data_IF_008931489801
#
_entry.id   IF_008931489801
#
_cell.length_a   1.000
_cell.length_b   1.000
_cell.length_c   1.000
_cell.angle_alpha   90.00
_cell.angle_beta   90.00
_cell.angle_gamma   90.00
#
_symmetry.space_group_name_H-M   'P 1'
#
loop_
_entity.id
_entity.type
_entity.pdbx_description
1 polymer ?
#
# COMPACT_ATOMS: atom_id res chain seq x y z
N UNK A 1 -13.11 -10.73 -10.94
CA UNK A 1 -11.99 -11.03 -11.86
C UNK A 1 -11.95 -9.58 -12.79
N UNK A 2 -13.06 -8.71 -13.00
CA UNK A 2 -12.95 -7.55 -13.14
C UNK A 2 -12.18 -6.44 -13.09
N UNK A 3 -11.57 -6.46 -12.04
CA UNK A 3 -10.74 -5.64 -11.30
C UNK A 3 -9.47 -5.94 -11.55
N UNK A 4 -9.05 -7.31 -11.85
CA UNK A 4 -7.66 -7.50 -12.18
C UNK A 4 -7.54 -7.40 -13.33
N UNK A 5 -8.42 -7.50 -14.63
CA UNK A 5 -8.35 -7.64 -16.02
C UNK A 5 -8.49 -6.06 -16.76
N UNK A 6 -9.28 -5.19 -16.27
CA UNK A 6 -10.08 -4.22 -16.72
C UNK A 6 -9.29 -3.09 -15.67
N UNK A 7 -8.98 -3.09 -14.46
CA UNK A 7 -9.25 -2.39 -13.27
C UNK A 7 -7.12 -1.95 -12.82
N UNK A 8 -6.59 -2.89 -13.23
CA UNK A 8 -5.42 -2.66 -12.79
C UNK A 8 -4.20 -2.43 -13.52
N UNK A 9 -3.68 -1.22 -13.32
CA UNK A 9 -2.07 -0.67 -13.96
C UNK A 9 -1.46 -1.83 -14.59
N UNK A 10 -0.23 -1.43 -15.32
CA UNK A 10 1.01 -2.56 -15.67
C UNK A 10 2.14 -1.91 -14.82
N UNK A 11 2.67 -2.70 -14.41
CA UNK A 11 3.88 -2.67 -14.14
C UNK A 11 5.06 -1.95 -15.04
N UNK A 12 5.55 -0.80 -14.53
CA UNK A 12 6.62 0.05 -15.16
C UNK A 12 8.32 0.04 -14.98
N UNK A 13 8.29 -1.07 -13.61
CA UNK A 13 9.35 -1.42 -12.66
C UNK A 13 9.64 -0.54 -12.03
N UNK A 14 8.89 0.92 -11.52
CA UNK A 14 8.90 1.36 -10.30
C UNK A 14 7.88 1.27 -9.81
N UNK A 15 7.51 0.86 -8.45
CA UNK A 15 6.27 0.52 -7.71
C UNK A 15 6.42 0.99 -6.14
N UNK A 16 5.24 1.68 -5.74
CA UNK A 16 5.06 1.73 -4.38
C UNK A 16 3.98 1.29 -3.67
N UNK A 17 4.62 0.39 -2.66
CA UNK A 17 4.25 0.14 -1.37
C UNK A 17 3.62 0.40 -0.06
N UNK A 18 1.81 0.60 0.45
CA UNK A 18 1.81 0.95 1.41
C UNK A 18 -0.10 0.55 2.16
N UNK A 19 0.20 0.62 3.27
CA UNK A 19 -1.41 0.14 3.93
C UNK A 19 -1.65 1.15 4.69
N UNK A 20 -3.21 1.67 4.25
CA UNK A 20 -3.86 2.21 5.04
C UNK A 20 -5.02 1.27 5.83
N UNK A 21 -5.00 2.17 7.18
CA UNK A 21 -6.54 1.22 8.27
C UNK A 21 -7.34 1.93 7.39
N UNK A 22 -8.90 0.83 7.17
CA UNK A 22 -10.57 1.18 7.16
C UNK A 22 -10.83 0.86 8.69
N UNK A 23 -10.98 1.42 9.22
CA UNK A 23 -12.14 1.44 10.64
C UNK A 23 -13.47 1.66 10.22
N UNK A 24 -13.90 0.50 11.18
CA UNK A 24 -15.43 -0.73 10.65
C UNK A 24 -16.32 0.41 11.89
N UNK A 25 -15.63 0.82 13.04
CA UNK A 25 -16.72 1.84 13.57
C UNK A 25 -15.64 2.66 14.44
N UNK A 26 -16.12 3.72 15.15
CA UNK A 26 -15.57 4.12 16.82
C UNK A 26 -15.17 3.31 17.37
N UNK A 27 -13.68 3.26 17.93
CA UNK A 27 -13.51 2.34 19.52
C UNK A 27 -14.22 2.72 20.58
N UNK A 28 -14.95 3.58 20.54
CA UNK A 28 -15.92 3.18 21.92
C UNK A 28 -17.22 1.94 21.72
N UNK A 29 -17.26 1.86 20.25
CA UNK A 29 -18.38 1.05 19.49
C UNK A 29 -17.99 -0.47 19.65
N UNK A 30 -16.98 -0.70 19.77
CA UNK A 30 -16.21 -2.01 19.36
C UNK A 30 -17.39 -3.32 19.61
N UNK A 31 -17.56 -3.23 21.73
CA UNK A 31 -18.09 -4.02 22.05
C UNK A 31 -19.36 -4.12 21.70
N UNK A 32 -20.55 -2.98 20.83
CA UNK A 32 -21.50 -3.68 20.37
C UNK A 32 -21.31 -3.26 18.97
N UNK A 33 -20.71 -3.44 18.13
CA UNK A 33 -20.44 -3.75 17.09
C UNK A 33 -20.55 -5.59 16.67
N UNK A 34 -21.41 -5.85 16.12
CA UNK A 34 -21.79 -7.42 15.65
C UNK A 34 -21.54 -7.54 14.45
N UNK A 35 -21.92 -6.91 13.28
CA UNK A 35 -21.48 -7.02 11.76
C UNK A 35 -20.08 -7.54 11.56
N UNK A 36 -19.01 -6.84 12.31
CA UNK A 36 -17.73 -7.52 12.13
C UNK A 36 -17.13 -8.15 13.74
N UNK A 37 -17.94 -8.72 14.54
CA UNK A 37 -17.53 -9.75 15.14
C UNK A 37 -16.87 -10.71 14.64
N UNK A 38 -15.27 -11.16 15.24
CA UNK A 38 -14.64 -12.10 14.68
C UNK A 38 -14.04 -12.08 12.68
N UNK A 39 -14.34 -11.18 12.49
CA UNK A 39 -13.89 -10.54 11.18
C UNK A 39 -12.71 -9.60 10.91
N UNK A 40 -13.48 -8.65 11.99
CA UNK A 40 -12.05 -7.70 12.10
C UNK A 40 -11.69 -7.45 13.28
N UNK A 41 -10.06 -6.66 13.33
CA UNK A 41 -9.19 -6.96 14.38
C UNK A 41 -8.83 -5.18 14.93
N UNK A 42 -8.43 -5.33 16.45
CA UNK A 42 -8.02 -4.24 16.50
C UNK A 42 -6.26 -3.90 16.18
N UNK A 43 -6.20 -2.89 15.55
CA UNK A 43 -4.87 -2.75 14.97
C UNK A 43 -4.24 -1.21 15.20
N UNK A 44 -3.07 -0.98 15.02
CA UNK A 44 -2.30 0.11 15.61
C UNK A 44 -1.79 0.76 14.44
N UNK A 45 -1.96 1.96 14.43
CA UNK A 45 -1.56 3.04 12.96
C UNK A 45 -0.96 4.24 13.43
N UNK A 46 -0.40 5.10 12.86
CA UNK A 46 0.05 6.38 13.34
C UNK A 46 -0.88 7.52 13.95
N UNK A 47 -2.16 7.14 13.58
CA UNK A 47 -3.14 8.05 14.32
C UNK A 47 -3.83 6.87 15.25
N UNK A 48 -3.26 6.16 15.98
CA UNK A 48 -3.74 5.09 17.12
C UNK A 48 -3.98 4.32 16.77
N UNK A 49 -5.29 3.64 17.83
CA UNK A 49 -5.75 1.95 17.71
C UNK A 49 -6.66 2.45 16.90
N UNK A 50 -7.16 1.35 16.20
CA UNK A 50 -8.53 1.34 15.51
C UNK A 50 -8.80 -0.25 15.33
N UNK A 51 -10.44 -0.03 15.47
CA UNK A 51 -10.85 -1.86 14.42
C UNK A 51 -11.61 -1.50 13.28
N UNK A 52 -10.95 -3.03 12.84
CA UNK A 52 -11.30 -3.12 11.19
C UNK A 52 -10.21 -4.22 10.68
N UNK A 53 -9.85 -3.42 8.85
CA UNK A 53 -9.21 -3.81 8.37
C UNK A 53 -7.98 -2.82 7.99
N UNK A 54 -6.99 -3.40 7.01
CA UNK A 54 -6.20 -2.82 6.49
C UNK A 54 -5.95 -3.15 4.73
N UNK A 55 -6.07 -2.38 4.32
CA UNK A 55 -5.86 -2.39 2.74
C UNK A 55 -4.51 -1.81 2.00
N UNK A 56 -4.03 -2.86 1.60
CA UNK A 56 -2.13 -3.30 0.74
C UNK A 56 -2.63 -2.49 -0.14
N UNK A 57 -1.94 -1.81 -0.95
CA UNK A 57 -1.57 -1.22 -1.78
C UNK A 57 -0.30 -1.29 -2.61
N UNK A 58 -0.09 -2.15 -4.20
CA UNK A 58 0.72 -1.36 -4.63
C UNK A 58 0.32 -0.40 -6.11
N UNK A 59 0.99 0.08 -6.11
CA UNK A 59 0.50 1.61 -6.47
C UNK A 59 2.09 1.57 -8.08
N UNK A 60 1.96 1.95 -9.35
CA UNK A 60 2.94 2.02 -9.94
C UNK A 60 3.09 3.94 -10.00
N UNK A 61 4.16 4.49 -10.87
CA UNK A 61 4.57 5.99 -10.50
C UNK A 61 3.25 6.37 -11.58
N UNK A 62 2.50 5.86 -12.00
CA UNK A 62 1.28 6.60 -13.03
C UNK A 62 0.06 7.06 -11.97
N UNK A 63 0.23 6.57 -10.55
CA UNK A 63 -0.68 6.06 -9.66
C UNK A 63 -1.81 5.32 -9.84
N UNK A 64 -1.43 4.42 -10.55
CA UNK A 64 -2.30 3.01 -11.25
C UNK A 64 -2.09 2.29 -9.81
N UNK A 65 -3.17 1.39 -9.99
CA UNK A 65 -3.74 0.28 -8.65
C UNK A 65 -3.22 -1.08 -9.71
N UNK A 66 -2.02 -1.41 -9.12
CA UNK A 66 -1.21 -2.90 -10.04
C UNK A 66 -1.66 -4.04 -9.41
N UNK A 67 -1.67 -4.15 -7.81
CA UNK A 67 -2.29 -4.94 -6.74
C UNK A 67 -2.95 -4.54 -5.70
N UNK A 68 -3.97 -5.31 -4.56
CA UNK A 68 -4.48 -5.26 -3.22
C UNK A 68 -4.72 -5.70 -2.79
N UNK A 69 -4.56 -5.88 -1.46
CA UNK A 69 -5.06 -6.83 -0.34
C UNK A 69 -5.89 -6.37 0.43
N UNK A 70 -6.96 -6.76 1.36
CA UNK A 70 -7.19 -6.41 2.30
C UNK A 70 -7.10 -7.55 3.46
N UNK A 71 -6.89 -7.19 4.22
CA UNK A 71 -6.11 -7.88 6.14
C UNK A 71 -6.89 -7.31 7.37
N UNK A 72 -7.05 -8.46 8.24
CA UNK A 72 -7.38 -7.56 9.05
C UNK A 72 -6.43 -6.67 10.13
N UNK A 73 -7.22 -5.84 10.71
CA UNK A 73 -6.05 -4.63 11.11
C UNK A 73 -4.81 -4.96 12.25
N UNK A 74 -4.67 -6.15 13.07
CA UNK A 74 -3.45 -6.76 13.71
C UNK A 74 -2.81 -7.26 12.47
N UNK A 75 -2.74 -7.21 11.41
CA UNK A 75 -2.34 -8.27 10.57
C UNK A 75 -0.48 -6.88 10.45
N UNK A 76 0.56 -7.76 9.91
CA UNK A 76 2.03 -6.91 10.00
C UNK A 76 1.88 -6.45 7.98
N UNK A 77 2.22 -5.50 8.36
CA UNK A 77 2.24 -4.67 6.65
C UNK A 77 2.95 -5.08 5.93
N UNK A 78 4.21 -6.72 6.43
CA UNK A 78 5.25 -7.15 5.80
C UNK A 78 4.56 -8.53 5.35
N UNK A 79 3.44 -9.04 5.84
CA UNK A 79 2.85 -10.64 5.38
C UNK A 79 2.07 -10.65 4.06
N UNK A 80 2.02 -9.58 3.38
CA UNK A 80 1.23 -9.22 2.23
C UNK A 80 2.25 -9.39 0.82
N UNK A 81 3.30 -8.95 1.47
CA UNK A 81 4.49 -9.10 0.61
C UNK A 81 5.19 -10.17 0.39
N UNK A 82 5.33 -11.64 1.01
CA UNK A 82 5.47 -12.37 1.68
C UNK A 82 4.48 -13.71 0.37
N UNK A 83 3.72 -12.89 -0.01
CA UNK A 83 2.46 -14.13 -1.07
C UNK A 83 2.48 -13.57 -2.16
N UNK A 84 3.11 -14.71 -3.18
CA UNK A 84 3.22 -15.01 -4.53
C UNK A 84 2.52 -13.92 -5.21
N UNK A 85 0.87 -14.07 -4.84
CA UNK A 85 -0.48 -13.82 -5.59
C UNK A 85 -0.64 -12.30 -5.32
N UNK A 86 0.02 -11.79 -4.48
CA UNK A 86 0.24 -10.45 -4.13
C UNK A 86 1.17 -9.70 -4.78
N UNK A 87 2.51 -10.42 -5.57
CA UNK A 87 3.10 -9.64 -6.24
C UNK A 87 3.55 -9.86 -7.52
N UNK A 88 2.34 -10.83 -7.72
CA UNK A 88 2.05 -11.18 -9.31
C UNK A 88 2.11 -10.23 -10.54
N UNK A 89 3.24 -9.69 -11.19
CA UNK A 89 3.63 -9.34 -12.54
C UNK A 89 4.08 -7.73 -11.73
N UNK A 90 4.68 -7.18 -10.75
CA UNK A 90 5.63 -6.52 -10.32
C UNK A 90 7.20 -7.18 -10.33
N UNK A 91 7.92 -5.92 -10.78
CA UNK A 91 9.09 -6.40 -11.12
C UNK A 91 9.94 -4.71 -10.91
N UNK A 92 11.23 -5.18 -10.93
CA UNK A 92 11.98 -3.87 -10.51
C UNK A 92 12.37 -3.34 -9.28
N UNK A 93 11.57 -1.67 -8.85
CA UNK A 93 11.95 -1.64 -7.53
C UNK A 93 10.85 -1.64 -6.91
N UNK A 94 10.67 -1.51 -5.56
CA UNK A 94 9.57 -1.53 -4.77
C UNK A 94 9.81 -0.59 -4.28
N UNK A 95 9.31 0.85 -4.14
CA UNK A 95 9.52 1.76 -3.07
C UNK A 95 8.65 1.34 -1.50
N UNK A 96 8.79 1.06 -0.54
CA UNK A 96 8.67 0.86 0.74
C UNK A 96 8.85 1.91 1.96
N UNK A 97 7.70 2.25 2.87
CA UNK A 97 7.98 3.01 4.23
C UNK A 97 9.13 2.41 5.30
N UNK A 98 9.64 2.89 6.10
CA UNK A 98 10.19 1.93 6.93
C UNK A 98 9.91 1.16 7.99
N UNK A 99 8.28 0.89 7.56
CA UNK A 99 7.48 -0.74 8.30
C UNK A 99 8.06 -2.03 7.78
N UNK A 100 8.42 -1.53 6.43
CA UNK A 100 8.45 -2.57 5.47
C UNK A 100 10.53 -3.33 5.70
N UNK A 101 10.96 -2.64 6.22
CA UNK A 101 12.43 -2.78 6.61
C UNK A 101 12.61 -4.41 7.23
N UNK A 102 12.75 -5.56 6.54
CA UNK A 102 13.39 -6.63 6.86
C UNK A 102 14.22 -7.56 6.06
N UNK A 103 15.23 -8.02 6.73
CA UNK A 103 16.40 -8.63 6.08
C UNK A 103 15.76 -9.86 5.28
N UNK A 104 14.87 -10.38 5.78
CA UNK A 104 14.10 -11.74 5.54
C UNK A 104 13.37 -11.55 4.34
N UNK A 105 12.54 -10.51 4.21
CA UNK A 105 11.83 -9.87 3.56
C UNK A 105 12.19 -9.34 1.69
N UNK A 106 13.75 -8.80 2.22
CA UNK A 106 14.42 -8.17 1.21
C UNK A 106 14.63 -9.17 0.11
N UNK A 107 15.32 -10.68 1.11
CA UNK A 107 15.92 -11.26 0.22
C UNK A 107 15.13 -12.28 -0.68
N UNK A 108 13.74 -12.76 -0.07
CA UNK A 108 12.83 -13.30 -0.59
C UNK A 108 12.76 -12.70 -1.60
N UNK A 109 12.37 -10.92 -1.93
CA UNK A 109 11.76 -10.23 -2.76
C UNK A 109 12.84 -9.65 -3.85
N UNK A 110 14.03 -10.29 -3.83
CA UNK A 110 15.38 -10.13 -4.34
C UNK A 110 15.30 -11.21 -5.52
N UNK A 111 15.31 -12.71 -4.98
CA UNK A 111 15.06 -14.03 -5.74
C UNK A 111 13.82 -13.72 -6.89
N UNK A 112 12.69 -13.09 -6.44
CA UNK A 112 11.91 -12.88 -7.14
C UNK A 112 12.21 -11.75 -8.17
N UNK A 113 12.96 -11.08 -8.25
CA UNK A 113 13.16 -10.53 -9.24
C UNK A 113 12.51 -8.48 -8.65
N UNK A 114 12.42 -8.45 -7.87
CA UNK A 114 11.96 -7.45 -6.85
C UNK A 114 13.06 -6.65 -6.00
N UNK A 115 13.41 -5.42 -6.24
CA UNK A 115 14.43 -4.70 -5.23
C UNK A 115 13.59 -3.71 -4.41
N UNK A 116 13.52 -4.49 -3.30
CA UNK A 116 12.53 -3.58 -2.23
C UNK A 116 13.53 -2.33 -1.69
N UNK A 117 13.17 -1.02 -1.97
CA UNK A 117 14.05 0.19 -1.35
C UNK A 117 12.99 0.86 -0.40
N UNK A 118 13.59 0.88 1.08
CA UNK A 118 13.12 1.63 1.94
C UNK A 118 14.03 2.80 2.56
N UNK A 119 13.78 3.75 3.45
CA UNK A 119 14.46 4.48 3.84
C UNK A 119 14.95 4.00 5.76
N UNK A 120 16.46 4.31 5.91
CA UNK A 120 17.03 3.97 7.07
C UNK A 120 16.18 4.04 8.09
N UNK A 121 16.27 3.32 9.43
CA UNK A 121 15.68 3.59 10.65
C UNK A 121 17.32 4.40 11.52
N UNK A 122 17.00 5.19 12.54
CA UNK A 122 17.97 5.78 13.29
C UNK A 122 18.07 4.47 14.06
N UNK A 123 19.58 4.39 13.76
CA UNK A 123 20.91 3.67 15.05
C UNK A 123 20.99 2.34 13.92
N UNK A 124 20.34 2.39 12.33
CA UNK A 124 21.11 1.69 11.47
C UNK A 124 22.10 2.24 10.82
N UNK A 125 23.11 1.21 10.29
CA UNK A 125 24.24 1.44 9.23
C UNK A 125 23.80 2.25 8.34
N UNK A 126 24.51 3.03 7.65
CA UNK A 126 24.16 3.87 6.46
C UNK A 126 24.47 3.01 5.48
N UNK A 127 23.53 2.64 4.88
CA UNK A 127 23.34 2.07 3.08
C UNK A 127 24.23 3.28 2.12
N UNK A 128 24.50 2.79 1.00
CA UNK A 128 25.07 3.30 0.24
C UNK A 128 23.49 3.04 -0.56
N UNK A 129 23.04 4.77 -1.50
CA UNK A 129 21.65 4.99 -2.61
C UNK A 129 21.80 5.47 -3.66
N UNK A 130 21.46 4.86 -4.98
CA UNK A 130 21.64 5.93 -5.79
C UNK A 130 20.79 7.02 -5.97
N UNK A 131 21.15 8.45 -6.35
CA UNK A 131 20.33 9.30 -6.44
C UNK A 131 19.29 9.49 -6.82
N UNK A 132 19.12 8.59 -7.59
CA UNK A 132 17.34 8.12 -8.30
C UNK A 132 16.40 7.46 -7.15
N UNK A 133 17.02 6.50 -6.50
CA UNK A 133 16.36 6.08 -5.61
C UNK A 133 16.20 7.02 -4.22
N UNK A 134 16.84 7.77 -3.58
CA UNK A 134 16.88 8.76 -2.93
C UNK A 134 15.71 9.87 -3.30
N UNK A 135 15.59 9.70 -4.70
CA UNK A 135 14.44 11.10 -5.24
C UNK A 135 13.15 9.67 -4.70
N UNK A 136 13.35 8.76 -5.53
CA UNK A 136 11.62 8.15 -5.90
C UNK A 136 11.35 7.85 -4.12
N UNK A 137 12.36 7.85 -3.18
CA UNK A 137 11.72 6.80 -2.13
C UNK A 137 10.90 8.39 -1.37
N UNK A 138 11.51 9.57 -1.56
CA UNK A 138 11.02 11.16 -1.63
C UNK A 138 9.45 11.24 -2.18
N UNK A 139 9.40 10.60 -3.66
CA UNK A 139 8.07 10.63 -4.14
C UNK A 139 7.10 9.94 -3.55
N UNK A 140 7.23 8.93 -2.90
CA UNK A 140 6.90 7.95 -1.91
C UNK A 140 5.26 8.32 -1.86
N UNK A 141 5.33 9.77 -1.54
CA UNK A 141 3.90 9.98 -1.05
C UNK A 141 2.65 10.14 -1.84
N UNK A 142 2.88 9.99 -3.00
CA UNK A 142 2.08 9.81 -4.17
C UNK A 142 1.16 8.13 -3.38
N UNK A 143 1.66 7.60 -2.96
CA UNK A 143 0.51 6.31 -2.59
C UNK A 143 0.02 6.93 -1.45
N UNK A 144 -0.10 8.02 -1.13
CA UNK A 144 -0.22 8.43 0.83
C UNK A 144 -1.56 9.21 -0.42
N UNK A 145 -1.53 9.95 -1.55
CA UNK A 145 -2.16 10.81 -2.22
C UNK A 145 -3.90 9.82 -2.57
N UNK A 146 -2.91 8.60 -3.45
CA UNK A 146 -4.11 7.54 -3.61
C UNK A 146 -4.45 6.93 -2.36
N UNK A 147 -4.00 6.89 -1.48
CA UNK A 147 -4.93 6.06 -0.19
C UNK A 147 -5.95 7.04 0.16
N UNK A 148 -5.69 8.61 0.25
CA UNK A 148 -6.46 9.91 0.39
C UNK A 148 -7.59 9.83 -0.70
N UNK A 149 -7.20 9.77 -1.86
CA UNK A 149 -8.28 9.86 -2.88
C UNK A 149 -9.52 8.43 -2.49
N UNK A 150 -8.87 7.21 -2.36
CA UNK A 150 -9.95 6.18 -2.36
C UNK A 150 -10.77 6.78 -1.10
N UNK A 151 -10.07 7.09 0.41
CA UNK A 151 -10.69 7.48 1.50
C UNK A 151 -11.84 8.48 1.43
N UNK A 152 -11.58 9.18 0.80
CA UNK A 152 -12.22 10.94 0.78
C UNK A 152 -13.18 11.11 -0.57
N UNK A 153 -12.80 10.50 -1.81
CA UNK A 153 -13.74 10.52 -3.02
C UNK A 153 -14.23 9.46 -3.65
N UNK A 154 -13.53 8.39 -3.15
CA UNK A 154 -14.30 7.26 -3.06
C UNK A 154 -15.18 6.25 -2.72
N UNK A 155 -14.76 6.91 -1.07
CA UNK A 155 -15.54 6.44 -0.06
C UNK A 155 -15.44 5.12 0.72
N UNK A 156 -14.74 4.99 0.62
CA UNK A 156 -14.22 3.50 1.30
C UNK A 156 -14.07 3.21 2.18
N UNK A 157 -13.77 4.14 3.18
CA UNK A 157 -14.18 4.42 4.35
C UNK A 157 -15.55 4.59 4.91
N UNK A 158 -16.44 4.11 4.20
CA UNK A 158 -17.78 4.50 5.20
C UNK A 158 -18.14 3.21 6.12
N UNK A 159 -18.50 3.93 6.92
CA UNK A 159 -18.78 3.23 8.29
C UNK A 159 -19.86 2.56 8.81
N UNK A 160 -20.83 2.63 7.51
CA UNK A 160 -22.38 2.50 8.31
C UNK A 160 -23.00 1.32 7.20
N UNK A 161 -21.87 -0.47 7.36
CA UNK A 161 -22.37 -1.31 6.54
C UNK A 161 -22.90 -2.45 7.38
N UNK A 162 -24.17 -2.64 6.95
CA UNK A 162 -25.10 -3.96 7.60
C UNK A 162 -24.43 -5.33 7.20
N UNK A 163 -23.70 -5.47 6.70
CA UNK A 163 -22.53 -6.90 6.26
C UNK A 163 -21.45 -6.77 5.72
N UNK A 164 -20.76 -8.22 6.35
CA UNK A 164 -19.30 -7.86 5.72
C UNK A 164 -19.26 -8.14 4.77
N UNK A 165 -20.23 -8.75 3.57
CA UNK A 165 -20.10 -8.48 1.73
C UNK A 165 -20.36 -7.23 1.54
N UNK A 166 -21.27 -6.41 2.30
CA UNK A 166 -21.32 -4.88 1.46
C UNK A 166 -20.28 -4.53 2.15
N UNK A 167 -19.68 -3.92 3.03
CA UNK A 167 -18.36 -3.68 3.36
C UNK A 167 -17.34 -4.29 1.79
N UNK A 168 -17.03 -5.26 1.87
CA UNK A 168 -16.36 -5.66 0.80
C UNK A 168 -16.67 -5.17 -0.46
N UNK A 169 -18.12 -5.48 -1.05
CA UNK A 169 -18.50 -4.90 -1.95
C UNK A 169 -18.09 -3.43 -2.51
N UNK A 170 -18.24 -2.18 -0.98
CA UNK A 170 -18.14 -1.08 -1.34
C UNK A 170 -16.67 -0.81 -1.92
N UNK A 171 -15.67 -1.22 -0.74
CA UNK A 171 -14.51 -1.45 -1.17
C UNK A 171 -13.59 -1.89 -2.91
N UNK A 172 -14.90 -2.79 -3.03
CA UNK A 172 -14.27 -3.06 -4.20
C UNK A 172 -14.71 -2.10 -5.38
N UNK A 173 -15.89 -1.34 -5.19
CA UNK A 173 -16.48 -0.60 -6.18
C UNK A 173 -15.85 0.92 -6.14
N UNK A 174 -15.33 1.35 -4.83
CA UNK A 174 -14.46 2.29 -4.83
C UNK A 174 -12.79 1.94 -5.59
N UNK A 175 -12.26 1.05 -5.55
CA UNK A 175 -11.34 0.68 -6.23
C UNK A 175 -11.34 0.81 -7.64
N UNK A 176 -12.66 -0.06 -8.11
CA UNK A 176 -12.95 0.40 -9.82
C UNK A 176 -13.37 1.50 -9.83
N UNK A 177 -13.70 2.93 -8.93
CA UNK A 177 -14.18 4.01 -9.60
C UNK A 177 -12.51 4.36 -9.74
N UNK A 178 -11.78 4.42 -8.68
CA UNK A 178 -10.49 5.09 -8.82
C UNK A 178 -9.58 4.90 -9.85
N UNK A 179 -10.26 3.76 -10.35
CA UNK A 179 -9.34 3.29 -11.90
C UNK A 179 -9.70 4.08 -13.10
N UNK A 180 -11.05 4.67 -12.91
CA UNK A 180 -11.76 5.48 -14.11
C UNK A 180 -11.29 6.57 -14.15
N UNK A 181 -10.45 7.41 -12.75
CA UNK A 181 -10.22 8.45 -12.73
C UNK A 181 -9.18 9.31 -14.05
N UNK A 182 -9.93 9.71 -14.77
CA UNK A 182 -9.53 10.98 -15.65
C UNK A 182 -7.65 11.25 -15.50
N UNK A 183 -7.15 11.97 -14.26
CA UNK A 183 -6.24 12.05 -13.85
C UNK A 183 -5.88 11.57 -12.47
N UNK A 184 -4.77 11.00 -12.39
CA UNK A 184 -4.36 10.05 -11.15
C UNK A 184 -3.15 10.96 -10.90
N UNK A 185 -2.64 10.48 -9.40
CA UNK A 185 -1.46 11.04 -8.38
C UNK A 185 -0.42 10.70 -9.55
N UNK A 186 0.23 11.52 -9.93
CA UNK A 186 1.85 10.67 -10.94
C UNK A 186 2.78 11.41 -10.89
N UNK A 187 3.76 10.79 -10.46
CA UNK A 187 5.20 11.38 -11.06
C UNK A 187 5.87 11.76 -11.66
N UNK A 188 5.95 12.75 -11.92
CA UNK A 188 6.71 13.62 -12.97
C UNK A 188 8.42 13.57 -12.42
N UNK A 189 9.65 13.19 -13.23
CA UNK A 189 10.79 12.69 -12.60
C UNK A 189 11.65 12.75 -14.00
N UNK A 190 12.73 13.12 -14.38
CA UNK A 190 13.60 12.87 -14.90
C UNK A 190 14.85 12.20 -14.23
N UNK A 191 15.55 10.98 -15.24
CA UNK A 191 16.50 10.25 -14.53
C UNK A 191 17.98 11.28 -14.64
N UNK A 192 17.91 11.53 -13.08
CA UNK A 192 19.66 11.90 -13.12
C UNK A 192 20.42 10.84 -13.61
N UNK A 193 21.20 11.62 -14.59
CA UNK A 193 22.73 10.81 -15.26
C UNK A 193 23.76 10.65 -14.25
N UNK A 194 23.70 10.43 -13.01
CA UNK A 194 24.90 10.32 -12.36
C UNK A 194 24.84 9.12 -11.84
N UNK A 195 26.14 8.64 -11.42
CA UNK A 195 26.30 7.47 -11.33
C UNK A 195 26.94 6.79 -9.80
N UNK A 196 27.18 8.79 -8.93
CA UNK A 196 27.14 8.80 -7.84
C UNK A 196 26.15 8.10 -6.65
N UNK A 197 26.78 7.43 -5.42
CA UNK A 197 26.40 7.11 -4.15
C UNK A 197 25.86 7.67 -3.27
N UNK A 198 25.29 7.81 -2.43
CA UNK A 198 25.00 8.93 -1.65
C UNK A 198 24.71 8.25 -0.23
N UNK A 199 25.46 8.21 0.57
CA UNK A 199 25.09 8.21 2.10
C UNK A 199 23.81 8.26 2.71
N UNK A 200 22.82 7.53 3.01
CA UNK A 200 21.54 7.41 3.83
C UNK A 200 21.24 8.19 5.12
#
# INVERSE_FOLDING_TARGET
>A
MFLKTCCSGSCTGISFVDSTPIRVCKNKRIKANKVFKGTAEIGKSTMGWFYGFKLHLIINDRGEILNFLISQGNMDDREPLKKESFLKKIFGKLFGDKGYISKQLFEILFIDGIHLVTGIRNKMKNSLMSMNDKIMLRKRSVIETVNDELKNICQIEHSRHRSFINFIVNILAGLAAYSFFPKKPSIKYQTVKTNQLYAF
#
